data_IF_520928485389
#
_entry.id   IF_520928485389
#
_cell.length_a   1.000
_cell.length_b   1.000
_cell.length_c   1.000
_cell.angle_alpha   90.00
_cell.angle_beta   90.00
_cell.angle_gamma   90.00
#
_symmetry.space_group_name_H-M   'P 1'
#
loop_
_entity.id
_entity.type
_entity.pdbx_description
1 polymer ?
#
# COMPACT_ATOMS: atom_id res chain seq x y z
N UNK A 1 -23.10 59.46 35.80
CA UNK A 1 -21.76 59.19 34.16
C UNK A 1 -21.35 58.02 34.65
N UNK A 2 -21.20 57.34 35.49
CA UNK A 2 -20.46 55.91 35.54
C UNK A 2 -20.83 54.32 35.03
N UNK A 3 -22.33 54.23 34.05
CA UNK A 3 -22.96 52.97 34.03
C UNK A 3 -22.33 52.91 32.56
N UNK A 4 -21.73 53.66 31.55
CA UNK A 4 -21.76 54.17 30.30
C UNK A 4 -20.07 53.11 29.96
N UNK A 5 -19.30 53.63 30.80
CA UNK A 5 -17.87 52.97 30.46
C UNK A 5 -17.63 51.49 30.82
N UNK A 6 -18.65 50.97 32.10
CA UNK A 6 -17.99 49.30 32.23
C UNK A 6 -18.36 48.31 30.55
N UNK A 7 -19.61 48.94 30.07
CA UNK A 7 -20.15 47.99 28.80
C UNK A 7 -18.99 47.95 27.37
N UNK A 8 -18.37 49.51 27.23
CA UNK A 8 -17.72 49.77 26.45
C UNK A 8 -16.34 48.96 26.90
N UNK A 9 -16.02 48.72 27.65
CA UNK A 9 -14.37 48.10 28.25
C UNK A 9 -14.83 46.68 28.18
N UNK A 10 -15.96 45.72 28.04
CA UNK A 10 -16.53 44.37 28.37
C UNK A 10 -16.41 44.16 27.21
N UNK A 11 -17.18 44.93 26.28
CA UNK A 11 -17.06 44.67 24.42
C UNK A 11 -15.76 45.11 23.78
N UNK A 12 -14.91 45.39 24.17
CA UNK A 12 -13.28 45.66 23.70
C UNK A 12 -13.07 44.46 24.16
N UNK A 13 -12.77 43.49 25.72
CA UNK A 13 -12.58 42.50 25.83
C UNK A 13 -12.88 41.56 24.99
N UNK A 14 -14.39 41.40 24.87
CA UNK A 14 -14.84 40.33 24.26
C UNK A 14 -14.43 40.33 22.59
N UNK A 15 -14.02 41.49 22.25
CA UNK A 15 -13.57 41.45 21.14
C UNK A 15 -11.74 41.14 20.68
N UNK A 16 -11.12 41.48 21.76
CA UNK A 16 -9.88 40.78 22.23
C UNK A 16 -10.08 39.05 22.34
N UNK A 17 -10.52 38.83 22.99
CA UNK A 17 -11.49 37.28 23.01
C UNK A 17 -11.61 37.02 21.55
N UNK A 18 -12.33 37.31 21.02
CA UNK A 18 -12.86 37.03 19.61
C UNK A 18 -11.57 37.12 18.41
N UNK A 19 -10.81 37.84 18.56
CA UNK A 19 -9.86 38.31 17.74
C UNK A 19 -8.72 37.22 18.23
N UNK A 20 -8.30 36.45 19.53
CA UNK A 20 -7.70 35.38 19.42
C UNK A 20 -7.62 33.74 19.17
N UNK A 21 -9.59 34.05 19.40
CA UNK A 21 -9.82 32.58 18.66
C UNK A 21 -9.50 32.19 17.45
N UNK A 22 -9.69 33.19 16.35
CA UNK A 22 -9.23 33.12 14.72
C UNK A 22 -7.60 32.56 14.49
N UNK A 23 -7.12 31.50 15.83
CA UNK A 23 -5.88 30.99 15.28
C UNK A 23 -6.74 29.91 13.89
N UNK A 24 -6.53 30.51 12.83
CA UNK A 24 -7.18 29.58 11.66
C UNK A 24 -5.71 28.36 11.72
N UNK A 25 -6.29 27.45 11.80
CA UNK A 25 -5.66 25.96 11.48
C UNK A 25 -5.20 26.84 10.37
N UNK A 26 -3.82 26.77 9.63
CA UNK A 26 -3.38 27.06 8.07
C UNK A 26 -3.66 25.34 7.74
N UNK A 27 -4.84 25.61 6.88
CA UNK A 27 -4.80 24.16 6.24
C UNK A 27 -3.45 24.05 5.51
N UNK A 28 -2.72 22.85 6.17
CA UNK A 28 -2.01 22.35 5.20
C UNK A 28 -2.02 21.91 4.22
N UNK A 29 -1.71 22.79 3.02
CA UNK A 29 -1.91 23.02 1.22
C UNK A 29 -0.95 21.33 0.58
N UNK A 30 -1.27 21.05 -0.36
CA UNK A 30 0.25 20.10 -0.91
C UNK A 30 0.95 20.35 -1.71
N UNK A 31 2.01 20.03 -1.24
CA UNK A 31 3.60 20.26 -2.02
C UNK A 31 4.42 19.79 -3.11
N UNK A 32 4.64 20.16 -4.12
CA UNK A 32 5.33 18.98 -5.09
C UNK A 32 6.65 18.57 -4.11
N UNK A 33 6.91 17.09 -4.47
CA UNK A 33 8.33 16.14 -3.54
C UNK A 33 9.61 17.38 -4.44
N UNK A 34 9.72 16.96 -5.20
CA UNK A 34 10.42 17.51 -6.51
C UNK A 34 11.16 16.51 -6.94
N UNK A 35 12.23 16.18 -6.93
CA UNK A 35 12.95 14.90 -7.56
C UNK A 35 12.88 14.07 -8.32
N UNK A 36 12.36 12.70 -8.30
CA UNK A 36 11.58 11.67 -9.25
C UNK A 36 10.59 11.75 -8.93
N UNK A 37 9.84 12.73 -8.59
CA UNK A 37 8.01 12.42 -7.93
C UNK A 37 7.52 13.65 -8.84
N UNK A 38 6.18 13.49 -10.25
CA UNK A 38 5.94 14.32 -10.68
C UNK A 38 4.89 15.39 -9.64
N UNK A 39 5.18 16.76 -10.01
CA UNK A 39 4.48 17.81 -9.49
C UNK A 39 3.05 17.43 -9.23
N UNK A 40 1.75 18.05 -8.11
CA UNK A 40 0.69 17.71 -8.03
C UNK A 40 -0.39 18.62 -8.65
N UNK A 41 -1.00 18.45 -9.18
CA UNK A 41 -1.74 18.87 -9.98
C UNK A 41 -2.99 20.00 -8.74
N UNK A 42 -2.72 19.52 -7.55
CA UNK A 42 -3.36 19.93 -6.46
C UNK A 42 -2.58 20.62 -5.70
N UNK A 43 -1.20 21.08 -6.05
CA UNK A 43 -0.56 22.05 -5.73
C UNK A 43 -0.91 23.76 -4.70
N UNK A 44 -0.48 24.04 -3.82
CA UNK A 44 -1.07 25.04 -2.99
C UNK A 44 -2.77 24.90 -2.20
N UNK A 45 -3.46 23.53 -2.88
CA UNK A 45 -5.06 23.47 -2.19
C UNK A 45 -4.82 22.17 -1.24
N UNK A 46 -5.69 22.10 -0.04
CA UNK A 46 -5.58 21.37 0.75
C UNK A 46 -6.02 19.47 0.59
N UNK A 47 -5.51 18.49 0.70
CA UNK A 47 -5.89 17.03 0.29
C UNK A 47 -7.03 17.05 0.20
N UNK A 48 -7.44 16.55 -0.49
CA UNK A 48 -9.03 16.51 -1.10
C UNK A 48 -9.78 14.62 -1.20
N UNK A 49 -11.05 14.55 -1.49
CA UNK A 49 -11.14 13.36 -1.94
C UNK A 49 -11.16 13.03 -3.62
N UNK A 50 -10.65 12.38 -3.95
CA UNK A 50 -10.91 12.38 -5.72
C UNK A 50 -12.39 11.98 -6.05
N UNK A 51 -12.25 12.50 -7.02
CA UNK A 51 -13.93 12.39 -8.10
C UNK A 51 -13.22 10.91 -8.77
N UNK A 52 -14.65 10.23 -8.76
CA UNK A 52 -14.15 9.16 -10.04
C UNK A 52 -14.05 9.63 -11.18
N UNK A 53 -13.78 8.55 -12.03
CA UNK A 53 -13.57 8.78 -13.54
C UNK A 53 -12.26 9.09 -14.03
N UNK A 54 -11.86 10.09 -14.95
CA UNK A 54 -10.37 10.22 -15.44
C UNK A 54 -9.44 10.88 -14.99
N UNK A 55 -9.74 11.06 -13.88
CA UNK A 55 -8.74 11.72 -12.46
C UNK A 55 -8.82 10.41 -11.27
N UNK A 56 -9.59 9.40 -11.63
CA UNK A 56 -9.17 8.28 -10.41
C UNK A 56 -7.93 7.94 -10.40
N UNK A 57 -7.76 7.59 -9.32
CA UNK A 57 -6.06 6.57 -8.56
C UNK A 57 -6.00 5.18 -9.49
N UNK A 58 -4.83 5.36 -10.46
CA UNK A 58 -4.81 3.81 -10.94
C UNK A 58 -3.88 2.79 -10.01
N UNK A 59 -3.21 3.36 -9.15
CA UNK A 59 -2.86 2.86 -8.18
C UNK A 59 -2.99 3.52 -6.70
N UNK A 60 -2.67 3.21 -5.54
CA UNK A 60 -2.66 4.22 -3.66
C UNK A 60 -4.01 4.20 -3.74
N UNK A 61 -5.09 3.13 -4.06
CA UNK A 61 -6.58 4.05 -3.89
C UNK A 61 -6.73 4.04 -2.38
N UNK A 62 -6.24 3.34 -1.51
CA UNK A 62 -5.89 3.79 -0.16
C UNK A 62 -6.25 5.25 0.73
N UNK A 63 -5.66 5.79 -0.16
CA UNK A 63 -5.95 7.42 0.16
C UNK A 63 -7.04 7.76 -0.38
N UNK A 64 -7.53 7.24 -1.51
CA UNK A 64 -8.89 8.30 -2.46
C UNK A 64 -9.61 9.10 -1.36
N UNK A 65 -10.23 9.13 -0.44
CA UNK A 65 -10.82 9.71 0.73
C UNK A 65 -10.13 11.26 0.63
N UNK A 66 -9.02 11.38 1.04
CA UNK A 66 -8.43 12.18 1.47
C UNK A 66 -6.83 12.09 0.66
N UNK A 67 -6.32 12.74 -0.03
CA UNK A 67 -4.92 12.79 -0.84
C UNK A 67 -4.70 13.79 -1.27
N UNK A 68 -3.30 14.18 -2.15
CA UNK A 68 -2.89 15.47 -2.80
C UNK A 68 -2.89 14.71 -4.66
N UNK A 69 -2.65 13.56 -4.35
CA UNK A 69 -2.57 12.78 -5.22
C UNK A 69 -3.65 12.89 -7.15
N UNK A 70 -3.01 12.93 -7.72
CA UNK A 70 -4.07 12.01 -8.85
C UNK A 70 -3.04 11.09 -9.97
N UNK A 71 -4.07 10.38 -11.35
CA UNK A 71 -3.64 9.73 -12.10
C UNK A 71 -2.05 10.27 -11.96
N UNK A 72 -1.63 11.63 -12.05
CA UNK A 72 -0.12 11.78 -12.52
C UNK A 72 1.20 11.04 -11.93
N UNK A 73 0.78 11.06 -10.46
CA UNK A 73 1.40 10.61 -9.69
C UNK A 73 1.28 9.42 -9.54
N UNK A 74 -0.19 8.40 -9.35
CA UNK A 74 -0.45 7.13 -9.41
C UNK A 74 0.10 6.26 -10.51
N UNK A 75 0.29 6.96 -11.96
CA UNK A 75 0.49 5.69 -12.91
C UNK A 75 2.37 5.71 -12.98
N UNK A 76 3.06 5.99 -12.60
CA UNK A 76 4.26 6.06 -12.31
C UNK A 76 4.54 4.98 -11.58
N UNK A 77 3.96 4.81 -10.33
CA UNK A 77 3.87 4.21 -9.08
C UNK A 77 3.48 2.51 -9.67
N UNK A 78 2.44 2.47 -10.47
CA UNK A 78 1.94 1.45 -11.02
C UNK A 78 3.04 0.61 -12.11
N UNK A 79 3.04 1.43 -12.74
CA UNK A 79 4.71 1.08 -13.52
C UNK A 79 5.78 0.15 -12.26
N UNK A 80 5.99 1.57 -11.78
CA UNK A 80 7.17 0.29 -10.72
C UNK A 80 6.53 -0.77 -10.20
N UNK A 81 5.81 -0.97 -9.48
CA UNK A 81 5.25 -2.24 -9.39
C UNK A 81 4.91 -3.32 -10.47
N UNK A 82 4.66 -3.02 -11.99
CA UNK A 82 4.40 -3.85 -12.89
C UNK A 82 6.24 -4.30 -13.32
N UNK A 83 6.79 -3.31 -13.20
CA UNK A 83 7.85 -4.01 -13.47
C UNK A 83 8.86 -4.92 -12.66
N UNK A 84 8.43 -4.61 -11.52
CA UNK A 84 9.35 -5.18 -9.89
C UNK A 84 8.39 -6.86 -10.32
N UNK A 85 7.17 -7.03 -10.87
CA UNK A 85 6.33 -7.55 -10.75
C UNK A 85 6.68 -8.85 -12.22
N UNK A 86 7.16 -7.92 -13.23
CA UNK A 86 7.21 -9.03 -14.41
C UNK A 86 8.96 -9.31 -14.33
N UNK A 87 9.85 -9.28 -13.77
CA UNK A 87 11.38 -9.69 -13.73
C UNK A 87 11.06 -10.89 -12.63
N UNK A 88 9.82 -11.59 -11.86
CA UNK A 88 9.95 -12.67 -11.63
C UNK A 88 10.25 -12.90 -10.81
N UNK A 89 11.12 -12.26 -9.90
CA UNK A 89 12.24 -12.43 -8.84
C UNK A 89 11.70 -11.41 -7.33
N UNK A 90 10.91 -10.83 -7.70
CA UNK A 90 10.46 -10.64 -6.46
C UNK A 90 9.32 -11.37 -5.95
N UNK A 91 9.26 -11.40 -4.33
CA UNK A 91 7.98 -12.02 -3.25
C UNK A 91 7.07 -11.14 -3.59
N UNK A 92 5.21 -11.86 -3.07
CA UNK A 92 4.69 -10.79 -3.23
C UNK A 92 4.58 -9.94 -2.11
N UNK A 93 5.42 -10.08 -0.95
CA UNK A 93 5.54 -9.42 0.26
C UNK A 93 6.83 -8.42 -0.76
N UNK A 94 7.27 -8.30 -0.93
CA UNK A 94 8.24 -7.36 -1.62
C UNK A 94 7.47 -5.87 -3.12
N UNK A 95 6.40 -7.00 -3.67
CA UNK A 95 5.59 -5.87 -4.28
C UNK A 95 4.58 -5.63 -3.62
N UNK A 96 3.89 -5.82 -2.75
CA UNK A 96 3.21 -4.94 -1.34
C UNK A 96 4.13 -3.82 -0.73
N UNK A 97 5.06 -4.17 -0.20
CA UNK A 97 5.50 -3.27 0.54
C UNK A 97 6.14 -2.10 -0.19
N UNK A 98 6.51 -2.83 -2.01
CA UNK A 98 7.19 -1.29 -2.64
C UNK A 98 6.11 -0.65 -3.30
N UNK A 99 4.55 -1.48 -3.49
CA UNK A 99 3.42 -0.46 -4.05
C UNK A 99 3.37 0.54 -2.78
N UNK A 100 3.16 0.07 -1.47
CA UNK A 100 3.24 0.90 -0.61
C UNK A 100 3.95 2.14 0.17
N UNK A 101 5.55 1.94 -0.47
CA UNK A 101 6.06 3.06 -0.19
C UNK A 101 6.34 3.74 -1.36
N UNK A 102 5.77 3.33 -3.06
CA UNK A 102 5.40 4.76 -4.01
C UNK A 102 4.28 4.99 -3.58
N UNK A 103 3.48 4.48 -2.83
CA UNK A 103 2.01 5.10 -2.56
C UNK A 103 2.48 6.73 -1.21
N UNK A 104 3.37 6.44 -0.85
CA UNK A 104 3.46 7.07 0.44
C UNK A 104 3.55 8.65 -0.08
N UNK A 105 3.65 9.00 -1.18
CA UNK A 105 3.31 10.75 -1.66
C UNK A 105 2.04 10.86 -1.76
N UNK A 106 1.15 9.70 -1.56
CA UNK A 106 0.01 10.18 -1.90
C UNK A 106 -1.05 10.20 -0.40
N UNK A 107 -0.05 9.91 0.82
CA UNK A 107 -0.53 10.15 2.22
C UNK A 107 -0.85 11.59 2.73
N UNK A 108 -2.08 12.00 2.88
CA UNK A 108 -2.54 13.41 2.92
C UNK A 108 -1.77 14.30 4.43
N UNK A 109 -0.68 13.30 5.22
CA UNK A 109 0.40 14.32 6.39
C UNK A 109 1.64 14.00 5.40
N UNK A 110 1.85 13.27 4.75
CA UNK A 110 3.17 13.56 3.94
C UNK A 110 2.99 14.34 2.52
N UNK A 111 2.17 14.52 1.80
CA UNK A 111 1.59 15.34 0.73
C UNK A 111 1.83 16.51 0.75
N UNK A 112 2.27 17.18 2.07
CA UNK A 112 1.59 18.75 2.44
C UNK A 112 3.18 19.05 3.14
N UNK A 113 4.35 17.98 3.75
CA UNK A 113 5.58 18.44 4.16
C UNK A 113 6.25 18.64 2.38
N UNK A 114 7.30 19.42 2.98
CA UNK A 114 8.56 19.81 2.09
C UNK A 114 9.73 18.85 1.58
N UNK A 115 9.84 18.56 0.39
CA UNK A 115 10.78 18.15 -0.23
C UNK A 115 10.21 16.42 0.02
N UNK A 116 11.20 15.66 -0.17
CA UNK A 116 11.49 13.40 -0.60
C UNK A 116 10.20 13.57 0.18
N UNK A 117 9.37 12.50 -0.02
CA UNK A 117 8.66 11.43 1.26
C UNK A 117 9.64 11.02 2.24
N UNK A 118 9.05 11.05 3.42
CA UNK A 118 9.95 11.33 4.40
C UNK A 118 9.44 9.94 4.84
N UNK A 119 10.09 8.67 5.14
CA UNK A 119 9.96 7.41 5.58
C UNK A 119 10.48 7.09 6.33
N UNK A 120 10.24 6.06 7.35
CA UNK A 120 10.66 5.21 8.98
C UNK A 120 11.79 4.94 8.35
N UNK A 121 12.67 4.62 8.96
CA UNK A 121 13.75 3.32 8.82
C UNK A 121 13.66 2.39 8.95
N UNK A 122 12.81 1.83 9.47
CA UNK A 122 12.16 0.47 10.39
C UNK A 122 10.87 -0.03 8.70
N UNK A 123 10.55 1.05 8.23
CA UNK A 123 10.04 0.27 7.22
C UNK A 123 10.44 0.15 6.12
N UNK A 124 11.69 0.98 5.51
CA UNK A 124 12.75 0.78 4.54
C UNK A 124 13.33 -0.73 4.87
N UNK A 125 13.65 -0.74 5.94
CA UNK A 125 14.32 -2.32 6.51
C UNK A 125 13.43 -3.45 5.83
N UNK A 126 12.51 -3.16 6.10
CA UNK A 126 11.67 -4.33 5.94
C UNK A 126 11.15 -4.36 4.52
N UNK A 127 11.28 -3.31 3.66
CA UNK A 127 10.89 -3.29 2.20
C UNK A 127 12.21 -3.85 1.75
N UNK A 128 13.63 -3.48 2.13
CA UNK A 128 14.58 -4.48 1.98
C UNK A 128 14.72 -5.84 2.04
N UNK A 129 14.31 -6.20 3.29
CA UNK A 129 14.22 -7.53 3.43
C UNK A 129 13.73 -8.34 2.23
N UNK A 130 12.19 -7.78 2.17
CA UNK A 130 11.73 -8.56 1.52
C UNK A 130 11.85 -8.61 0.01
N UNK A 131 12.76 -7.45 -0.46
CA UNK A 131 12.96 -7.12 -2.02
C UNK A 131 14.53 -7.32 -2.64
N UNK A 132 15.41 -7.90 -1.08
CA UNK A 132 16.41 -8.01 -1.53
C UNK A 132 17.27 -8.39 -2.61
N UNK A 133 16.83 -9.57 -3.33
CA UNK A 133 16.76 -10.34 -4.45
C UNK A 133 16.02 -9.76 -5.61
N UNK A 134 15.31 -8.86 -5.78
CA UNK A 134 14.62 -8.33 -6.79
C UNK A 134 15.58 -7.62 -7.45
N UNK A 135 15.41 -7.82 -8.75
CA UNK A 135 15.96 -6.37 -9.69
C UNK A 135 15.77 -5.32 -9.54
N UNK A 136 16.75 -4.64 -9.66
CA UNK A 136 17.05 -3.48 -9.89
C UNK A 136 17.41 -2.43 -10.69
N UNK A 137 17.18 -1.41 -11.45
CA UNK A 137 18.60 -0.60 -12.34
C UNK A 137 18.44 0.61 -11.88
N UNK A 138 19.72 1.32 -12.21
CA UNK A 138 20.09 2.81 -11.81
C UNK A 138 19.09 3.89 -13.19
N UNK A 139 17.91 4.37 -12.77
CA UNK A 139 17.53 5.36 -13.27
C UNK A 139 17.99 6.52 -14.07
N UNK A 140 18.68 6.82 -15.10
CA UNK A 140 19.82 7.45 -15.77
C UNK A 140 19.19 8.87 -15.65
N UNK A 141 18.03 9.10 -16.06
CA UNK A 141 17.36 10.34 -15.74
C UNK A 141 17.08 10.70 -14.42
N UNK A 142 16.61 10.24 -13.21
CA UNK A 142 16.52 10.10 -12.22
C UNK A 142 17.29 10.60 -11.26
N UNK A 143 18.59 9.62 -11.41
CA UNK A 143 19.65 9.31 -10.61
C UNK A 143 19.28 8.35 -9.27
N UNK A 144 18.49 7.59 -9.73
CA UNK A 144 17.62 6.71 -8.40
C UNK A 144 17.66 5.36 -8.80
N UNK A 145 17.94 4.42 -7.60
CA UNK A 145 17.28 3.27 -8.27
C UNK A 145 16.01 3.04 -8.68
N UNK A 146 15.05 2.25 -9.05
CA UNK A 146 14.13 1.77 -9.28
C UNK A 146 13.97 0.43 -10.09
N UNK A 147 12.90 -0.41 -9.64
CA UNK A 147 13.00 -2.04 -10.32
C UNK A 147 13.38 -2.09 -12.16
N UNK A 148 13.61 -2.91 -11.89
CA UNK A 148 14.38 -3.04 -13.54
C UNK A 148 13.44 -3.46 -14.44
N UNK A 149 13.22 -3.01 -15.42
CA UNK A 149 12.27 -2.97 -16.52
C UNK A 149 13.09 -3.21 -17.89
N UNK A 150 12.29 -3.86 -18.63
CA UNK A 150 12.70 -4.76 -19.93
C UNK A 150 13.63 -4.10 -20.90
N UNK A 151 14.05 -2.58 -20.21
CA UNK A 151 14.63 -1.91 -21.55
C UNK A 151 15.93 -1.46 -21.06
N UNK A 152 16.24 -1.59 -19.58
CA UNK A 152 17.55 -1.43 -18.55
C UNK A 152 18.67 -2.56 -19.24
N UNK A 153 19.76 -1.89 -19.60
CA UNK A 153 20.88 -2.67 -20.26
C UNK A 153 22.06 -3.34 -18.52
N UNK A 154 21.57 -2.90 -17.47
CA UNK A 154 22.27 -2.97 -16.17
C UNK A 154 21.35 -2.93 -15.13
N UNK A 155 21.21 -4.31 -15.17
CA UNK A 155 20.00 -4.74 -13.89
C UNK A 155 20.84 -5.82 -12.74
N UNK A 156 20.97 -5.56 -11.70
CA UNK A 156 21.14 -6.19 -10.41
C UNK A 156 20.58 -6.29 -9.21
N UNK A 157 20.55 -7.02 -7.76
CA UNK A 157 19.90 -7.64 -7.05
C UNK A 157 20.14 -6.62 -6.29
N UNK A 158 18.78 -5.89 -5.79
CA UNK A 158 19.39 -4.91 -4.61
C UNK A 158 20.01 -4.77 -3.55
N UNK A 159 20.51 -6.17 -3.32
CA UNK A 159 21.76 -6.45 -2.26
C UNK A 159 22.83 -6.19 -2.98
N UNK A 160 23.13 -5.81 -4.34
CA UNK A 160 24.12 -5.77 -5.02
C UNK A 160 24.53 -4.27 -5.02
N UNK A 161 23.12 -3.38 -5.47
CA UNK A 161 23.30 -2.20 -5.23
C UNK A 161 23.70 -1.39 -3.66
N UNK A 162 23.11 -1.47 -3.05
CA UNK A 162 22.44 -1.28 -1.54
C UNK A 162 22.89 -2.06 -0.60
N UNK A 163 23.06 -1.68 0.78
CA UNK A 163 23.88 -3.01 1.96
C UNK A 163 22.54 -2.94 3.09
N UNK A 164 21.43 -1.83 3.17
CA UNK A 164 20.65 -1.82 3.80
C UNK A 164 19.56 -0.76 2.99
N UNK A 165 18.09 -1.40 4.48
CA UNK A 165 17.08 -0.36 3.74
C UNK A 165 17.31 1.24 3.78
N UNK A 166 18.13 1.48 4.59
CA UNK A 166 17.96 3.01 5.01
C UNK A 166 18.68 3.33 3.47
N UNK A 167 19.61 2.76 2.74
CA UNK A 167 20.12 3.01 2.01
C UNK A 167 19.21 2.89 0.35
N UNK A 168 19.04 1.76 0.58
CA UNK A 168 17.94 1.20 -0.32
C UNK A 168 16.52 2.54 -0.50
N UNK A 169 15.82 3.02 0.22
CA UNK A 169 14.84 4.53 0.55
C UNK A 169 15.34 5.92 -0.18
N UNK A 170 16.77 5.50 0.16
CA UNK A 170 17.71 6.87 -0.43
C UNK A 170 17.91 6.98 -1.68
N UNK A 171 18.60 5.45 -2.07
CA UNK A 171 18.76 5.56 -3.72
C UNK A 171 17.25 5.14 -4.57
N UNK A 172 16.54 5.06 -4.07
CA UNK A 172 15.09 4.85 -4.33
C UNK A 172 14.13 6.94 -4.51
N UNK A 173 15.33 7.50 -4.16
CA UNK A 173 15.39 9.16 -3.70
C UNK A 173 13.72 9.19 -3.10
N UNK A 174 14.08 8.59 -1.58
CA UNK A 174 13.09 8.79 -0.35
C UNK A 174 14.04 9.65 0.78
N UNK A 175 13.26 10.50 1.32
CA UNK A 175 14.20 10.65 2.55
C UNK A 175 13.71 9.64 3.65
N UNK A 176 14.69 9.46 4.87
CA UNK A 176 14.65 8.78 5.63
C UNK A 176 14.66 9.13 6.90
N UNK A 177 14.15 9.07 7.90
CA UNK A 177 14.45 9.51 9.06
C UNK A 177 14.40 7.96 10.38
N UNK A 178 15.32 8.44 11.50
CA UNK A 178 16.04 6.86 12.20
C UNK A 178 14.96 7.20 13.58
N UNK A 179 14.17 8.01 13.78
CA UNK A 179 12.92 7.91 14.99
C UNK A 179 11.74 7.32 14.79
N UNK A 180 11.96 6.06 14.94
CA UNK A 180 10.38 5.46 15.77
C UNK A 180 9.54 5.94 16.42
N UNK A 181 9.92 7.16 17.49
CA UNK A 181 9.30 7.36 18.86
C UNK A 181 9.99 9.40 19.09
N UNK A 182 8.95 9.70 18.85
CA UNK A 182 8.45 10.77 19.97
C UNK A 182 9.55 10.92 20.49
N UNK A 183 10.58 12.23 20.56
CA UNK A 183 11.19 13.22 21.14
C UNK A 183 10.69 14.94 20.70
N UNK A 184 10.02 15.08 22.05
CA UNK A 184 9.19 16.81 21.61
C UNK A 184 9.74 17.44 20.91
N UNK A 185 10.02 18.29 20.29
CA UNK A 185 9.52 20.04 19.09
C UNK A 185 8.84 19.23 18.06
N UNK A 186 7.17 19.67 17.80
CA UNK A 186 6.93 19.05 16.54
C UNK A 186 7.23 18.17 15.78
N UNK A 187 6.54 16.52 16.48
CA UNK A 187 6.94 15.46 15.64
C UNK A 187 6.39 15.24 14.19
N UNK A 188 7.66 15.03 13.28
CA UNK A 188 7.93 14.89 11.66
C UNK A 188 7.27 13.75 11.68
N UNK A 189 5.81 12.99 11.59
CA UNK A 189 5.57 11.91 11.69
C UNK A 189 6.26 11.78 10.47
N UNK A 190 6.45 10.60 10.18
CA UNK A 190 7.16 9.40 8.70
C UNK A 190 6.53 8.73 8.57
N UNK A 191 6.45 8.20 7.35
CA UNK A 191 5.80 7.16 6.52
C UNK A 191 5.96 5.85 6.78
N UNK A 192 5.20 5.05 7.00
CA UNK A 192 5.36 3.54 7.95
C UNK A 192 5.61 2.95 9.29
N UNK A 193 6.27 4.17 9.59
CA UNK A 193 6.02 3.91 11.52
C UNK A 193 4.50 3.15 11.56
N UNK A 194 4.45 2.67 12.92
CA UNK A 194 3.39 2.11 13.53
C UNK A 194 2.32 2.76 13.47
N UNK A 195 2.50 4.22 14.21
CA UNK A 195 1.13 5.38 14.01
C UNK A 195 0.42 5.28 12.69
N UNK A 196 1.38 5.52 11.38
CA UNK A 196 1.12 5.88 10.18
C UNK A 196 0.43 4.27 9.37
N UNK A 197 1.15 3.61 9.75
CA UNK A 197 0.40 1.91 9.22
C UNK A 197 -1.12 1.58 10.21
N UNK A 198 -1.33 1.92 11.71
CA UNK A 198 -2.31 1.99 12.13
C UNK A 198 -3.62 3.20 11.45
N UNK A 199 -2.82 4.30 10.97
CA UNK A 199 -4.20 4.92 10.90
C UNK A 199 -4.52 4.76 8.93
N UNK A 200 -3.58 3.90 8.60
CA UNK A 200 -3.71 3.26 7.15
C UNK A 200 -4.68 2.23 7.66
N UNK A 201 -4.52 1.48 8.51
CA UNK A 201 -5.47 0.41 8.69
C UNK A 201 -6.95 0.76 9.04
N UNK A 202 -6.99 1.94 9.54
CA UNK A 202 -8.26 2.15 10.23
C UNK A 202 -9.20 2.79 8.78
N UNK A 203 -8.30 3.56 7.93
CA UNK A 203 -9.08 3.49 6.59
C UNK A 203 -9.56 2.43 5.97
N UNK A 204 -8.90 1.20 5.99
CA UNK A 204 -9.24 0.21 5.74
C UNK A 204 -10.49 -0.86 6.26
N UNK A 205 -10.29 -0.71 7.61
CA UNK A 205 -11.34 -0.36 8.52
C UNK A 205 -12.87 0.47 7.50
N UNK A 206 -13.57 -0.21 6.73
CA UNK A 206 -15.30 -0.07 6.36
C UNK A 206 -15.91 0.24 8.37
N UNK A 207 -16.82 0.96 7.83
CA UNK A 207 -17.53 1.18 9.25
C UNK A 207 -17.92 -0.07 9.41
N UNK A 208 -17.61 -0.40 10.67
CA UNK A 208 -18.25 -1.52 11.35
C UNK A 208 -19.10 -1.45 11.51
N UNK A 209 -20.74 -0.91 10.84
CA UNK A 209 -21.75 -1.03 11.81
C UNK A 209 -22.02 -1.32 12.90
N UNK A 210 -22.02 -0.05 13.53
CA UNK A 210 -22.63 0.18 14.67
C UNK A 210 -24.14 -0.60 14.56
N UNK A 211 -24.27 -1.30 14.72
CA UNK A 211 -25.73 -2.56 15.20
C UNK A 211 -25.98 -1.46 16.78
N UNK A 212 -26.90 -0.70 15.80
CA UNK A 212 -28.16 -0.30 17.00
C UNK A 212 -29.26 0.19 16.20
N UNK A 213 -30.19 -0.51 16.19
CA UNK A 213 -31.33 -0.33 15.58
C UNK A 213 -31.81 0.95 15.67
N UNK A 214 -32.16 1.67 15.26
CA UNK A 214 -33.37 2.04 14.67
C UNK A 214 -34.09 2.72 13.67
N UNK A 215 -34.96 1.73 12.33
CA UNK A 215 -36.29 2.76 12.08
C UNK A 215 -35.95 3.60 11.22
N UNK A 216 -34.82 3.24 10.07
CA UNK A 216 -35.34 3.86 8.72
C UNK A 216 -35.17 2.61 7.07
N UNK A 217 -34.76 1.51 7.43
CA UNK A 217 -34.75 0.50 6.44
C UNK A 217 -36.15 0.34 5.41
N UNK A 218 -37.04 0.38 6.30
CA UNK A 218 -38.78 -0.35 5.75
C UNK A 218 -38.90 0.62 4.44
N UNK A 219 -38.82 2.09 4.14
CA UNK A 219 -38.89 2.73 2.99
C UNK A 219 -37.73 2.25 2.13
N UNK A 220 -36.55 2.23 1.72
CA UNK A 220 -35.85 1.78 0.56
C UNK A 220 -36.17 0.45 -0.25
N UNK A 221 -36.73 -0.55 0.98
CA UNK A 221 -36.96 -1.70 0.55
C UNK A 221 -38.82 -1.88 -0.02
N UNK A 222 -39.60 -0.63 0.47
CA UNK A 222 -40.89 -0.67 -0.40
C UNK A 222 -40.82 0.09 -1.60
N UNK A 223 -40.13 0.89 -1.71
CA UNK A 223 -39.70 1.46 -3.63
C UNK A 223 -39.18 0.63 -3.77
N UNK A 224 -38.33 -0.58 -3.47
CA UNK A 224 -37.90 -1.53 -4.48
C UNK A 224 -39.00 -2.29 -4.86
N UNK A 225 -39.76 -2.90 -4.12
CA UNK A 225 -40.30 -4.04 -4.22
C UNK A 225 -41.78 -3.20 -5.53
N UNK A 226 -42.08 -2.28 -5.12
CA UNK A 226 -42.96 -1.44 -5.80
C UNK A 226 -42.27 -1.32 -7.36
N UNK A 227 -41.03 -1.26 -7.49
CA UNK A 227 -40.39 -0.84 -8.60
C UNK A 227 -40.37 -1.92 -9.69
N UNK A 228 -40.43 -3.50 -8.96
CA UNK A 228 -40.46 -4.52 -9.03
C UNK A 228 -41.40 -4.89 -9.53
N UNK A 229 -42.15 -4.06 -9.40
CA UNK A 229 -43.92 -4.83 -9.63
C UNK A 229 -44.66 -4.46 -11.14
N UNK A 230 -43.52 -3.21 -11.05
CA UNK A 230 -44.52 -2.16 -12.78
C UNK A 230 -44.00 -2.43 -13.91
N UNK A 231 -42.50 -3.09 -13.93
CA UNK A 231 -41.72 -3.85 -14.88
C UNK A 231 -42.77 -4.79 -16.12
N UNK A 232 -42.57 -4.01 -17.62
CA UNK A 232 -43.52 -4.75 -18.32
C UNK A 232 -42.35 -6.58 -18.40
N UNK A 233 -43.18 -7.44 -19.31
CA UNK A 233 -42.57 -8.38 -19.69
C UNK A 233 -41.25 -8.97 -20.09
N UNK A 234 -41.05 -8.02 -21.20
CA UNK A 234 -39.91 -7.96 -21.72
C UNK A 234 -38.46 -7.73 -21.11
N UNK A 235 -38.25 -7.17 -20.07
CA UNK A 235 -37.83 -6.52 -18.99
C UNK A 235 -37.03 -7.76 -18.17
N UNK A 236 -38.33 -8.71 -17.82
CA UNK A 236 -38.42 -9.37 -16.50
C UNK A 236 -36.96 -10.60 -17.08
N UNK A 237 -37.27 -11.12 -18.50
CA UNK A 237 -36.81 -11.96 -19.17
C UNK A 237 -34.78 -11.49 -19.03
N UNK A 238 -34.59 -10.47 -19.90
CA UNK A 238 -33.24 -9.90 -19.53
C UNK A 238 -32.46 -10.03 -18.55
N UNK A 239 -33.30 -9.42 -17.32
CA UNK A 239 -32.40 -9.78 -16.10
C UNK A 239 -32.49 -11.11 -15.49
N UNK A 240 -33.17 -11.81 -15.76
CA UNK A 240 -33.45 -13.35 -15.26
C UNK A 240 -32.13 -13.67 -16.28
N UNK A 241 -32.39 -14.18 -17.34
CA UNK A 241 -31.11 -14.44 -18.09
C UNK A 241 -29.54 -13.63 -18.12
N UNK A 242 -29.38 -12.20 -17.61
CA UNK A 242 -28.27 -11.47 -17.17
C UNK A 242 -27.94 -11.74 -15.61
N UNK A 243 -28.82 -12.17 -14.87
CA UNK A 243 -28.49 -12.85 -13.47
C UNK A 243 -27.91 -14.40 -13.42
N UNK A 244 -28.17 -15.25 -14.21
CA UNK A 244 -28.11 -16.78 -14.32
C UNK A 244 -26.71 -16.23 -15.00
N UNK A 245 -26.67 -16.12 -16.24
CA UNK A 245 -24.92 -15.53 -16.50
C UNK A 245 -24.13 -15.21 -15.78
N UNK A 246 -24.27 -14.46 -14.60
CA UNK A 246 -22.96 -13.30 -13.98
C UNK A 246 -22.86 -14.73 -12.75
N UNK A 247 -23.69 -15.21 -12.18
CA UNK A 247 -23.61 -16.33 -11.39
C UNK A 247 -23.25 -17.57 -11.73
N UNK A 248 -23.46 -17.89 -13.50
CA UNK A 248 -22.64 -19.16 -13.62
C UNK A 248 -21.52 -18.75 -14.25
N UNK A 249 -21.10 -17.40 -14.48
CA UNK A 249 -19.48 -16.94 -14.46
C UNK A 249 -18.56 -16.75 -13.37
N UNK A 250 -19.40 -16.64 -12.26
CA UNK A 250 -18.44 -16.49 -10.90
C UNK A 250 -18.46 -18.19 -10.37
N UNK A 251 -19.31 -19.10 -10.63
CA UNK A 251 -19.39 -20.51 -10.15
C UNK A 251 -18.04 -20.93 -11.39
N UNK A 252 -17.85 -20.54 -12.54
CA UNK A 252 -17.07 -21.50 -13.79
C UNK A 252 -15.55 -20.75 -13.03
N UNK A 253 -15.47 -19.34 -12.82
CA UNK A 253 -14.12 -18.38 -12.38
C UNK A 253 -13.56 -18.89 -11.16
N UNK A 254 -14.17 -19.33 -9.73
CA UNK A 254 -13.73 -19.93 -8.76
C UNK A 254 -13.72 -21.49 -8.77
N UNK A 255 -14.70 -22.42 -9.61
CA UNK A 255 -13.89 -23.85 -10.06
C UNK A 255 -12.77 -23.87 -10.77
N UNK A 256 -12.26 -22.76 -11.75
CA UNK A 256 -10.98 -23.05 -12.55
C UNK A 256 -9.59 -22.84 -11.76
N UNK A 257 -10.06 -21.38 -10.26
CA UNK A 257 -9.21 -21.46 -9.38
C UNK A 257 -9.04 -22.74 -8.32
N UNK A 258 -9.89 -23.00 -8.11
CA UNK A 258 -9.62 -24.38 -7.57
C UNK A 258 -8.41 -25.75 -7.89
N UNK A 259 -9.21 -25.81 -9.20
CA UNK A 259 -8.53 -26.69 -9.62
C UNK A 259 -6.67 -26.95 -10.48
N UNK A 260 -6.76 -25.01 -10.56
CA UNK A 260 -5.75 -24.77 -10.72
C UNK A 260 -4.22 -25.02 -9.32
N UNK A 261 -4.83 -24.70 -8.37
CA UNK A 261 -4.52 -24.87 -6.80
C UNK A 261 -4.18 -26.13 -6.30
N UNK A 262 -5.05 -27.31 -6.99
CA UNK A 262 -4.78 -28.94 -6.86
C UNK A 262 -3.40 -29.21 -7.46
N UNK A 263 -3.84 -28.97 -8.68
CA UNK A 263 -2.60 -29.21 -9.83
C UNK A 263 -1.55 -28.88 -8.86
N UNK A 264 -1.22 -27.76 -8.19
CA UNK A 264 0.52 -27.09 -7.81
C UNK A 264 0.29 -27.97 -6.62
N UNK A 265 -0.30 -27.96 -5.98
CA UNK A 265 -0.05 -28.65 -4.62
C UNK A 265 0.32 -30.60 -5.29
N UNK A 266 -0.51 -30.84 -6.18
CA UNK A 266 0.05 -32.27 -6.63
C UNK A 266 1.29 -32.40 -6.91
N UNK A 267 1.88 -31.56 -8.07
CA UNK A 267 3.12 -31.22 -8.97
C UNK A 267 3.81 -31.57 -7.57
N UNK A 268 3.72 -30.11 -6.60
CA UNK A 268 5.01 -30.20 -5.33
C UNK A 268 4.56 -31.09 -4.23
N UNK A 269 4.06 -32.14 -4.02
CA UNK A 269 4.25 -33.05 -3.31
C UNK A 269 4.58 -34.37 -4.09
N UNK A 270 4.19 -34.73 -5.26
CA UNK A 270 5.31 -35.55 -6.04
C UNK A 270 6.91 -35.17 -6.37
N UNK A 271 6.80 -33.62 -6.16
CA UNK A 271 8.72 -33.34 -6.46
C UNK A 271 8.94 -33.69 -4.72
N UNK A 272 8.36 -33.57 -3.96
CA UNK A 272 8.56 -33.66 -2.69
C UNK A 272 9.45 -34.80 -2.54
N UNK A 273 7.99 -35.80 -2.66
CA UNK A 273 7.83 -37.53 -2.62
C UNK A 273 9.59 -38.05 -3.61
N UNK A 274 9.72 -37.53 -4.89
CA UNK A 274 10.74 -37.43 -5.59
C UNK A 274 12.45 -37.07 -4.77
N UNK A 275 12.22 -36.02 -4.34
CA UNK A 275 13.54 -35.27 -3.79
C UNK A 275 14.02 -36.19 -2.61
N UNK A 276 13.19 -36.88 -1.89
CA UNK A 276 13.33 -38.21 -0.58
C UNK A 276 13.83 -39.38 -1.08
N UNK A 277 13.07 -39.43 -2.15
CA UNK A 277 14.02 -40.69 -2.87
C UNK A 277 15.27 -40.77 -3.11
N UNK A 278 15.44 -40.07 -3.63
CA UNK A 278 16.81 -38.86 -4.29
C UNK A 278 17.66 -39.01 -2.83
N UNK A 279 17.38 -38.77 -1.84
CA UNK A 279 18.00 -38.45 -0.79
C UNK A 279 18.17 -40.04 0.19
N UNK A 280 17.37 -40.98 -0.32
CA UNK A 280 17.30 -42.33 0.12
C UNK A 280 18.22 -43.27 -0.53
N UNK A 281 18.69 -42.71 -1.76
CA UNK A 281 19.97 -42.96 -2.56
C UNK A 281 21.23 -43.21 -2.45
N UNK A 282 21.10 -41.70 -1.71
CA UNK A 282 22.61 -40.87 -1.07
C UNK A 282 23.15 -41.53 -0.42
N UNK A 283 22.30 -42.03 1.05
CA UNK A 283 22.88 -42.81 1.84
C UNK A 283 22.75 -44.47 1.62
N UNK A 284 23.38 -44.65 1.02
CA UNK A 284 24.08 -46.45 1.09
C UNK A 284 25.28 -46.66 0.30
N UNK A 285 25.81 -45.17 0.01
CA UNK A 285 27.33 -45.49 -0.80
C UNK A 285 27.98 -44.46 0.13
N UNK A 286 28.79 -44.99 0.90
CA UNK A 286 29.83 -44.71 1.47
C UNK A 286 30.83 -46.13 1.94
N UNK A 287 32.04 -46.17 1.53
CA UNK A 287 33.15 -47.16 1.49
C UNK A 287 33.80 -47.66 2.95
N UNK A 288 33.20 -48.28 3.36
CA UNK A 288 34.05 -48.59 4.65
C UNK A 288 35.66 -48.70 5.14
N UNK A 289 36.55 -48.22 5.61
CA UNK A 289 37.90 -48.34 5.30
C UNK A 289 37.96 -49.32 6.73
N UNK A 290 38.25 -50.74 6.74
CA UNK A 290 38.69 -51.68 7.56
C UNK A 290 40.52 -51.39 8.38
N UNK A 291 40.64 -50.89 8.87
CA UNK A 291 41.71 -50.47 9.87
C UNK A 291 41.62 -51.97 10.87
N UNK A 292 42.63 -52.54 10.62
CA UNK A 292 42.51 -54.34 11.65
C UNK A 292 43.28 -54.14 12.52
N UNK A 293 43.51 -53.47 13.92
CA UNK A 293 44.84 -53.35 14.59
C UNK A 293 44.66 -54.25 16.51
N UNK A 294 44.75 -55.23 16.63
CA UNK A 294 45.00 -55.62 18.26
C UNK A 294 43.55 -56.29 18.09
N UNK A 295 44.30 -57.85 19.27
CA UNK A 295 45.53 -58.69 19.90
C UNK A 295 44.99 -59.78 20.68
N UNK A 296 46.17 -60.75 20.83
CA UNK A 296 46.40 -61.73 21.67
C UNK A 296 45.64 -61.69 22.83
N UNK A 297 45.29 -63.14 23.07
CA UNK A 297 45.36 -63.76 24.69
C UNK A 297 44.74 -64.75 24.33
N UNK A 298 45.69 -65.83 24.45
CA UNK A 298 45.33 -67.07 25.60
C UNK A 298 44.33 -68.30 25.25
#
# INVERSE_FOLDING_TARGET
MKRKYCGSLIFLLLFHLQIHFSSGKNARVCVSKGGRFPPYSSEGKPPKKVGKGARDLTLCRLFHKKTCCDVAQTYPASLSVRRLASTGEASQECLQLWELLECSICDPQIGVQPGPPLICASFCDRVYQACASAYFSMDANKRVIAPCGVNDFVCGQAAEWVSNGTELCHAAGFAVTLSDANVGVEEVSCYGGRASLNSISDSWRSPQSEFTQKVENLGVVKDFQQWVQEMQFSEKVSWAVGGLVLTAGLLFMSKRKSHSQRQKFAAIQRAAIAARRLDGRMSQNSPDSLVNRKGIRR
#
